data_IF_868608402486
#
_entry.id   IF_868608402486
#
_cell.length_a   1.000
_cell.length_b   1.000
_cell.length_c   1.000
_cell.angle_alpha   90.00
_cell.angle_beta   90.00
_cell.angle_gamma   90.00
#
_symmetry.space_group_name_H-M   'P 1'
#
loop_
_entity.id
_entity.type
_entity.pdbx_description
1 polymer ?
#
# COMPACT_ATOMS: atom_id res chain seq x y z
N UNK A 1 9.82 19.37 -19.97
CA UNK A 1 8.76 18.91 -19.49
C UNK A 1 7.64 19.37 -19.17
N UNK A 2 7.57 20.77 -18.85
CA UNK A 2 6.54 21.63 -18.86
C UNK A 2 5.16 21.67 -19.65
N UNK A 3 5.59 21.93 -20.95
CA UNK A 3 4.99 21.65 -22.06
C UNK A 3 4.03 20.84 -22.13
N UNK A 4 4.59 19.46 -22.14
CA UNK A 4 3.90 18.44 -22.32
C UNK A 4 2.28 18.14 -21.46
N UNK A 5 2.58 18.78 -20.18
CA UNK A 5 1.61 19.22 -19.41
C UNK A 5 0.81 19.78 -18.90
N UNK A 6 0.90 20.83 -19.91
CA UNK A 6 0.19 22.52 -20.19
C UNK A 6 -1.11 21.82 -21.45
N UNK A 7 -0.49 20.96 -22.44
CA UNK A 7 -1.37 20.65 -23.28
C UNK A 7 -2.03 19.55 -22.66
N UNK A 8 -1.46 18.80 -21.91
CA UNK A 8 -3.11 18.16 -21.79
C UNK A 8 -3.99 18.25 -20.29
N UNK A 9 -3.75 19.60 -19.87
CA UNK A 9 -4.63 20.27 -19.25
C UNK A 9 -6.03 20.83 -19.41
N UNK A 10 -5.67 20.90 -20.85
CA UNK A 10 -6.96 21.91 -21.41
C UNK A 10 -8.47 20.98 -21.44
N UNK A 11 -8.43 19.96 -21.63
CA UNK A 11 -9.45 18.71 -22.44
C UNK A 11 -10.73 18.45 -20.87
N UNK A 12 -12.00 18.87 -21.08
CA UNK A 12 -13.15 18.86 -19.88
C UNK A 12 -13.60 17.30 -19.80
N UNK A 13 -13.93 17.08 -18.66
CA UNK A 13 -15.37 15.83 -17.84
C UNK A 13 -15.73 15.10 -18.46
N UNK A 14 -14.67 13.84 -19.66
CA UNK A 14 -15.22 13.03 -19.95
C UNK A 14 -13.85 12.14 -19.77
N UNK A 15 -14.55 10.47 -19.57
CA UNK A 15 -14.05 9.46 -19.47
C UNK A 15 -12.14 9.63 -19.82
N UNK A 16 -11.24 9.47 -18.97
CA UNK A 16 -9.77 9.53 -18.82
C UNK A 16 -9.61 8.65 -20.44
N UNK A 17 -9.84 9.09 -21.32
CA UNK A 17 -9.24 8.58 -22.76
C UNK A 17 -7.91 8.93 -23.05
N UNK A 18 -7.30 8.00 -21.74
CA UNK A 18 -5.85 7.94 -22.35
C UNK A 18 -4.58 7.21 -23.93
N UNK A 19 -4.82 8.65 -24.41
CA UNK A 19 -3.89 7.87 -25.89
C UNK A 19 -3.01 6.96 -25.72
N UNK A 20 -3.33 6.03 -26.90
CA UNK A 20 -2.62 4.73 -26.87
C UNK A 20 -0.83 5.25 -27.37
N UNK A 21 -0.61 6.43 -27.40
CA UNK A 21 0.87 7.16 -27.50
C UNK A 21 1.35 7.39 -26.31
N UNK A 22 0.73 7.68 -24.94
CA UNK A 22 0.96 7.98 -23.89
C UNK A 22 1.29 6.41 -23.42
N UNK A 23 0.50 5.19 -23.48
CA UNK A 23 1.07 3.71 -22.99
C UNK A 23 2.43 3.82 -23.36
N UNK A 24 2.68 3.75 -24.88
CA UNK A 24 3.88 3.70 -25.51
C UNK A 24 5.02 3.96 -24.85
N UNK A 25 5.00 5.53 -24.63
CA UNK A 25 5.79 6.31 -24.32
C UNK A 25 6.10 5.80 -22.95
N UNK A 26 5.50 5.74 -22.15
CA UNK A 26 5.54 4.49 -20.63
C UNK A 26 6.23 3.80 -20.70
N UNK A 27 5.72 3.20 -21.15
CA UNK A 27 6.43 1.65 -21.61
C UNK A 27 7.67 1.39 -22.06
N UNK A 28 8.19 2.71 -23.22
CA UNK A 28 9.86 2.44 -23.83
C UNK A 28 10.35 3.00 -22.89
N UNK A 29 9.70 4.33 -21.62
CA UNK A 29 10.64 4.63 -20.59
C UNK A 29 10.73 3.86 -19.56
N UNK A 30 9.64 2.54 -19.36
CA UNK A 30 10.00 1.80 -17.91
C UNK A 30 10.92 1.66 -17.48
N UNK A 31 11.89 1.68 -18.06
CA UNK A 31 13.25 0.99 -16.95
C UNK A 31 14.25 2.65 -16.75
N UNK A 32 13.72 3.89 -17.34
CA UNK A 32 14.17 4.76 -16.76
C UNK A 32 13.62 5.70 -15.91
N UNK A 33 12.13 5.20 -15.40
CA UNK A 33 11.55 6.20 -14.75
C UNK A 33 11.37 5.67 -13.48
N UNK A 34 11.40 6.19 -12.05
CA UNK A 34 10.94 5.69 -11.06
C UNK A 34 9.76 4.84 -10.48
N UNK A 35 9.40 4.23 -9.48
CA UNK A 35 8.16 3.63 -9.42
C UNK A 35 7.10 4.97 -9.08
N UNK A 36 7.43 6.12 -8.32
CA UNK A 36 6.71 7.31 -8.12
C UNK A 36 6.67 8.09 -9.18
N UNK A 37 7.55 8.22 -10.01
CA UNK A 37 7.32 9.04 -11.56
C UNK A 37 6.19 8.48 -12.34
N UNK A 38 6.60 6.82 -12.43
CA UNK A 38 5.50 6.25 -13.38
C UNK A 38 3.80 6.49 -12.89
N UNK A 39 3.96 6.22 -11.30
CA UNK A 39 2.37 6.28 -10.43
C UNK A 39 1.58 7.76 -11.25
N UNK A 40 3.41 9.04 -10.59
CA UNK A 40 2.51 10.47 -10.70
C UNK A 40 1.85 10.16 -11.85
N UNK A 41 2.80 10.01 -13.40
CA UNK A 41 2.30 10.22 -14.58
C UNK A 41 1.02 9.75 -15.44
N UNK A 42 0.91 8.32 -14.57
CA UNK A 42 -1.02 7.39 -14.71
C UNK A 42 -1.28 8.41 -13.79
N UNK A 43 -1.64 8.91 -12.66
CA UNK A 43 -2.76 9.32 -12.20
C UNK A 43 -2.80 11.24 -12.66
N UNK A 44 -1.48 11.62 -13.09
CA UNK A 44 -2.21 12.79 -14.25
C UNK A 44 -2.72 13.05 -15.15
N UNK A 45 -3.20 11.34 -15.82
CA UNK A 45 -3.85 11.29 -17.38
C UNK A 45 -5.06 10.59 -16.97
N UNK A 46 -5.17 10.23 -15.84
CA UNK A 46 -6.48 9.45 -15.35
C UNK A 46 -7.28 9.95 -14.16
N UNK A 47 -6.86 11.23 -13.79
CA UNK A 47 -7.18 12.11 -12.89
C UNK A 47 -7.42 11.43 -10.95
N UNK A 48 -6.37 10.65 -11.13
CA UNK A 48 -6.14 10.16 -9.45
C UNK A 48 -5.01 10.26 -8.52
N UNK A 49 -4.78 9.69 -7.37
CA UNK A 49 -3.91 10.58 -6.55
C UNK A 49 -2.41 10.83 -6.79
N UNK A 50 -2.18 11.57 -6.25
CA UNK A 50 -0.64 11.99 -7.03
C UNK A 50 0.37 10.84 -5.48
N UNK A 51 1.45 10.36 -5.87
CA UNK A 51 2.15 9.85 -4.62
C UNK A 51 2.61 10.77 -4.55
N UNK A 52 2.12 10.39 -2.72
CA UNK A 52 2.66 11.33 -1.31
C UNK A 52 3.27 10.38 -0.40
N UNK A 53 4.66 9.71 -0.18
CA UNK A 53 5.41 9.19 0.82
C UNK A 53 5.08 9.21 2.16
N UNK A 54 4.59 10.50 2.43
CA UNK A 54 4.02 11.28 3.95
C UNK A 54 2.51 10.45 4.01
N UNK A 55 1.85 9.61 3.44
CA UNK A 55 0.44 9.14 3.92
C UNK A 55 0.67 7.74 3.11
N UNK A 56 -0.33 6.78 4.06
CA UNK A 56 -0.69 5.38 3.47
C UNK A 56 -1.54 6.07 2.15
N UNK A 57 -1.44 4.58 1.05
CA UNK A 57 -0.24 3.78 1.20
C UNK A 57 0.67 3.25 0.88
N UNK A 58 1.08 4.90 0.18
CA UNK A 58 2.59 5.17 -0.20
C UNK A 58 3.47 5.27 0.85
N UNK A 59 3.52 5.57 2.14
CA UNK A 59 4.61 5.56 3.21
C UNK A 59 4.89 3.92 3.33
N UNK A 60 4.10 3.03 3.54
CA UNK A 60 4.18 1.83 3.30
C UNK A 60 4.90 1.32 2.84
N UNK A 61 4.23 1.38 1.11
CA UNK A 61 4.72 0.80 -0.17
C UNK A 61 6.48 1.37 0.06
N UNK A 62 6.80 2.46 0.27
CA UNK A 62 8.04 2.84 0.35
C UNK A 62 9.31 2.32 1.45
N UNK A 63 8.43 1.84 2.64
CA UNK A 63 9.44 1.01 3.02
C UNK A 63 9.29 -0.31 2.79
N UNK A 64 8.38 -1.16 2.31
CA UNK A 64 8.25 -2.10 1.29
C UNK A 64 9.03 -2.29 0.20
N UNK A 65 9.45 -0.97 -0.35
CA UNK A 65 10.04 -0.72 -2.08
C UNK A 65 11.64 -0.72 -1.19
N UNK A 66 12.26 -0.48 -0.15
CA UNK A 66 13.77 -0.80 0.46
C UNK A 66 13.60 -1.43 1.08
N UNK A 67 12.70 -2.33 1.68
CA UNK A 67 12.96 -3.94 2.05
C UNK A 67 13.20 -4.87 1.25
N UNK A 68 12.85 -4.68 -0.52
CA UNK A 68 13.34 -5.15 -1.66
C UNK A 68 14.69 -5.28 -1.59
N UNK A 69 14.94 -4.08 -1.70
CA UNK A 69 15.79 -3.60 -2.24
C UNK A 69 16.96 -4.00 -1.45
N UNK A 70 16.88 -3.65 -0.21
CA UNK A 70 17.86 -4.08 0.86
C UNK A 70 18.31 -6.22 0.84
N UNK A 71 17.38 -6.66 0.54
CA UNK A 71 17.17 -8.02 0.58
C UNK A 71 17.58 -8.53 -0.81
N UNK A 72 17.49 -7.89 -1.86
CA UNK A 72 18.31 -7.88 -3.09
C UNK A 72 19.34 -8.36 -3.29
N UNK A 73 20.18 -7.53 -2.45
CA UNK A 73 21.32 -6.92 -2.20
C UNK A 73 22.38 -7.46 -1.00
N UNK A 74 21.41 -8.49 -0.37
CA UNK A 74 21.75 -8.89 1.01
C UNK A 74 22.33 -10.34 0.98
N UNK A 75 23.69 -10.49 1.28
CA UNK A 75 24.78 -11.36 0.53
C UNK A 75 24.95 -12.05 2.26
N UNK A 76 24.41 -12.50 3.31
CA UNK A 76 24.18 -12.92 4.48
C UNK A 76 25.22 -13.10 4.91
N UNK A 77 26.22 -12.00 5.12
CA UNK A 77 27.70 -11.95 5.46
C UNK A 77 27.32 -12.72 7.12
N UNK A 78 27.87 -13.99 7.52
CA UNK A 78 28.30 -14.39 8.93
C UNK A 78 29.11 -13.54 9.67
N UNK A 79 28.02 -12.53 10.66
CA UNK A 79 28.65 -11.91 11.54
C UNK A 79 29.04 -10.43 11.60
N UNK A 80 28.34 -9.90 10.30
CA UNK A 80 27.95 -8.23 10.51
C UNK A 80 26.16 -8.32 10.50
N UNK A 81 25.68 -7.59 11.76
CA UNK A 81 24.83 -6.88 11.70
C UNK A 81 23.35 -7.39 12.02
N UNK A 82 23.38 -7.09 13.37
CA UNK A 82 21.87 -7.54 13.97
C UNK A 82 20.92 -6.95 13.67
N UNK A 83 21.21 -5.56 12.87
CA UNK A 83 20.33 -4.15 12.72
C UNK A 83 20.65 -4.55 10.74
N UNK A 84 19.32 -3.88 10.52
CA UNK A 84 19.21 -3.07 8.81
C UNK A 84 20.20 -2.27 9.07
N UNK A 85 20.62 -1.47 7.41
CA UNK A 85 21.09 -0.59 7.39
C UNK A 85 20.65 0.59 7.33
N UNK A 86 19.46 0.60 6.92
CA UNK A 86 18.68 1.23 6.93
C UNK A 86 17.39 1.70 8.14
N UNK A 87 17.39 3.08 8.28
CA UNK A 87 16.99 3.01 10.05
C UNK A 87 15.41 2.98 9.54
N UNK A 88 14.96 2.75 8.80
CA UNK A 88 13.57 2.36 7.96
C UNK A 88 12.93 1.18 8.22
N UNK A 89 14.00 0.09 8.06
CA UNK A 89 14.13 -1.21 7.86
C UNK A 89 13.77 -1.59 9.98
N UNK A 90 14.66 -0.57 10.74
CA UNK A 90 14.92 -1.43 11.92
C UNK A 90 13.26 -1.21 12.40
N UNK A 91 12.66 -0.14 12.05
CA UNK A 91 11.36 0.23 12.30
C UNK A 91 10.53 -1.74 12.17
N UNK A 92 10.70 -1.65 11.29
CA UNK A 92 10.11 -3.02 10.64
C UNK A 92 10.83 -4.13 11.69
N UNK A 93 12.16 -4.29 11.81
CA UNK A 93 12.34 -5.47 12.61
C UNK A 93 11.75 -5.20 14.60
N UNK A 94 11.74 -3.40 14.73
CA UNK A 94 11.28 -3.73 15.99
C UNK A 94 9.75 -3.97 16.10
N UNK A 95 8.94 -3.99 15.02
CA UNK A 95 7.58 -4.64 14.90
C UNK A 95 7.56 -5.40 14.66
N UNK A 96 7.62 -6.64 14.16
CA UNK A 96 7.79 -7.73 13.72
C UNK A 96 8.72 -8.88 14.76
N UNK A 97 9.21 -7.93 15.79
CA UNK A 97 10.09 -8.49 16.53
C UNK A 97 9.42 -10.21 17.04
N UNK A 98 9.79 -11.24 16.80
CA UNK A 98 9.44 -12.59 17.70
C UNK A 98 9.65 -12.45 19.19
N UNK A 99 9.10 -13.28 20.22
CA UNK A 99 9.78 -13.81 21.15
C UNK A 99 11.01 -14.86 20.70
N UNK A 100 12.21 -14.15 21.77
CA UNK A 100 13.77 -15.02 21.50
C UNK A 100 14.19 -14.43 20.23
N UNK A 101 14.01 -13.33 19.96
CA UNK A 101 14.76 -12.88 18.89
C UNK A 101 16.42 -12.17 19.45
N UNK A 102 15.75 -11.65 21.01
CA UNK A 102 17.00 -10.46 21.85
C UNK A 102 17.96 -11.90 21.86
N UNK A 103 17.52 -13.35 22.01
CA UNK A 103 18.36 -14.06 22.84
C UNK A 103 19.01 -14.45 21.35
N UNK A 104 18.40 -14.65 20.18
CA UNK A 104 19.20 -15.22 18.90
C UNK A 104 20.01 -14.16 18.47
N UNK A 105 19.91 -12.65 18.84
CA UNK A 105 20.87 -11.69 18.35
C UNK A 105 22.14 -11.42 18.98
N UNK A 106 21.84 -11.60 20.36
CA UNK A 106 22.69 -11.98 21.37
C UNK A 106 23.99 -13.09 21.18
N UNK A 107 23.32 -14.21 20.63
CA UNK A 107 24.24 -15.37 20.63
C UNK A 107 24.74 -15.14 18.96
N UNK A 108 24.53 -14.23 18.02
CA UNK A 108 24.74 -13.70 16.73
C UNK A 108 24.56 -14.84 15.76
N UNK A 109 23.54 -15.53 15.93
CA UNK A 109 23.14 -16.58 15.46
C UNK A 109 22.33 -16.40 14.53
N UNK A 110 21.70 -15.10 14.13
CA UNK A 110 20.91 -14.96 13.19
C UNK A 110 21.12 -13.53 12.60
N UNK A 111 21.08 -13.52 11.65
CA UNK A 111 20.48 -12.09 10.86
C UNK A 111 19.62 -10.98 11.19
N UNK A 112 19.52 -10.10 11.20
CA UNK A 112 18.18 -9.30 11.22
C UNK A 112 17.24 -9.50 10.17
N UNK A 113 18.11 -9.99 8.98
CA UNK A 113 16.92 -10.68 7.73
C UNK A 113 15.94 -12.01 8.15
N UNK A 114 17.23 -12.95 8.72
CA UNK A 114 16.57 -14.01 8.98
C UNK A 114 14.88 -13.83 9.79
N UNK A 115 14.96 -12.86 11.33
CA UNK A 115 14.39 -12.94 12.38
C UNK A 115 13.07 -12.07 11.42
N UNK A 116 13.00 -11.01 10.84
CA UNK A 116 12.33 -10.44 10.05
C UNK A 116 11.33 -11.57 9.25
N UNK A 117 11.73 -12.21 8.19
CA UNK A 117 11.45 -12.93 7.24
C UNK A 117 10.72 -14.26 7.57
N UNK A 118 11.01 -14.58 9.14
CA UNK A 118 10.46 -15.65 9.63
C UNK A 118 9.19 -15.26 10.49
N UNK A 119 9.26 -13.78 10.49
CA UNK A 119 7.91 -13.45 11.08
C UNK A 119 6.84 -13.53 10.72
N UNK A 120 5.38 -14.64 10.71
CA UNK A 120 4.18 -14.52 10.16
C UNK A 120 3.89 -12.97 9.81
N UNK A 121 3.80 -12.05 10.53
CA UNK A 121 3.20 -11.01 11.42
C UNK A 121 3.41 -9.81 9.30
N UNK A 122 5.08 -10.34 9.01
CA UNK A 122 5.65 -9.32 8.22
C UNK A 122 4.47 -10.05 6.90
N UNK A 123 4.19 -11.17 6.24
CA UNK A 123 3.67 -11.76 4.92
C UNK A 123 2.18 -10.83 5.06
N UNK A 124 1.70 -10.87 6.46
CA UNK A 124 0.07 -10.38 6.29
C UNK A 124 0.23 -8.82 6.21
N UNK A 125 1.01 -7.88 6.61
CA UNK A 125 1.44 -6.67 6.33
C UNK A 125 1.34 -6.71 5.27
N UNK A 126 2.60 -6.96 4.46
CA UNK A 126 2.98 -6.91 2.71
C UNK A 126 1.31 -6.99 2.44
N UNK A 127 0.87 -7.85 2.68
CA UNK A 127 -0.84 -7.85 1.28
C UNK A 127 -1.18 -6.85 1.96
N UNK A 128 -1.31 -6.50 3.38
CA UNK A 128 -2.35 -5.36 3.42
C UNK A 128 -1.89 -3.65 3.11
N UNK A 129 -0.31 -3.95 2.76
CA UNK A 129 0.01 -2.54 2.20
C UNK A 129 0.07 -2.56 0.26
N UNK A 130 0.15 -3.81 0.19
CA UNK A 130 -0.58 -4.29 -1.50
C UNK A 130 -1.66 -3.83 -2.19
N UNK A 131 -2.59 -4.72 -1.31
CA UNK A 131 -4.21 -4.83 -1.31
C UNK A 131 -4.53 -3.33 -1.63
N UNK A 132 -4.23 -2.28 -1.44
CA UNK A 132 -5.01 -1.19 -1.59
C UNK A 132 -4.36 -0.55 -2.61
N UNK A 133 -2.96 -0.41 -2.74
CA UNK A 133 -2.13 0.01 -3.91
C UNK A 133 -2.69 -0.55 -5.32
N UNK A 134 -2.95 -1.89 -5.22
CA UNK A 134 -3.39 -2.55 -6.47
C UNK A 134 -4.57 -2.21 -7.15
N UNK A 135 -5.66 -2.28 -5.97
CA UNK A 135 -6.77 -1.60 -6.23
C UNK A 135 -6.65 -0.13 -6.89
N UNK A 136 -5.82 0.74 -6.45
CA UNK A 136 -5.76 2.00 -6.76
C UNK A 136 -4.87 2.18 -8.13
N UNK A 137 -4.48 1.19 -8.24
CA UNK A 137 -3.77 1.11 -9.51
C UNK A 137 -4.79 0.50 -10.56
N UNK A 138 -5.89 -0.09 -10.13
CA UNK A 138 -6.86 -0.92 -11.24
C UNK A 138 -7.59 0.08 -11.78
N UNK A 139 -8.12 1.41 -10.53
CA UNK A 139 -8.89 2.09 -10.99
C UNK A 139 -8.54 3.35 -11.77
N UNK A 140 -7.07 3.20 -11.17
CA UNK A 140 -6.08 4.20 -12.38
C UNK A 140 -5.75 3.98 -13.83
N UNK A 141 -6.08 2.63 -13.98
CA UNK A 141 -5.70 1.87 -15.64
C UNK A 141 -7.45 1.83 -15.71
N UNK A 142 -8.15 1.63 -14.98
CA UNK A 142 -9.59 1.38 -15.65
C UNK A 142 -10.77 2.65 -15.92
N UNK A 143 -10.19 3.84 -15.25
CA UNK A 143 -10.87 5.13 -15.26
C UNK A 143 -11.99 5.16 -14.44
N UNK A 144 -12.23 3.91 -13.69
CA UNK A 144 -14.05 3.43 -12.56
C UNK A 144 -13.26 3.73 -11.45
N UNK A 145 -13.87 4.60 -10.73
CA UNK A 145 -14.14 4.57 -9.00
C UNK A 145 -14.78 3.31 -8.87
N UNK A 146 -14.06 2.30 -7.95
CA UNK A 146 -15.23 1.12 -7.69
C UNK A 146 -16.06 1.86 -7.31
N UNK A 147 -17.00 1.37 -7.68
CA UNK A 147 -18.79 1.69 -6.87
C UNK A 147 -18.28 0.86 -5.32
N UNK A 148 -18.14 2.16 -4.67
CA UNK A 148 -17.83 1.45 -3.23
C UNK A 148 -19.35 1.00 -2.90
N UNK A 149 -19.86 -0.25 -2.73
CA UNK A 149 -20.54 -1.04 -2.33
C UNK A 149 -21.53 -0.20 -1.21
N UNK A 150 -22.18 0.52 -1.49
CA UNK A 150 -23.03 1.51 -0.64
C UNK A 150 -23.36 0.51 0.47
N UNK A 151 -22.63 0.78 1.80
CA UNK A 151 -22.80 -0.01 3.26
C UNK A 151 -24.26 0.18 3.39
N UNK A 152 -24.86 -1.46 3.37
CA UNK A 152 -26.03 -1.26 3.53
C UNK A 152 -26.99 -0.25 4.37
N UNK A 153 -27.53 -0.02 4.46
CA UNK A 153 -28.40 1.25 5.32
C UNK A 153 -28.76 0.77 6.59
N UNK A 154 -28.56 1.44 7.80
CA UNK A 154 -28.16 1.12 8.72
C UNK A 154 -30.00 0.84 8.68
N UNK A 155 -29.64 -0.49 9.78
CA UNK A 155 -31.03 -1.04 10.11
C UNK A 155 -31.95 -0.24 11.02
N UNK A 156 -32.89 0.34 10.52
CA UNK A 156 -33.68 1.57 11.31
C UNK A 156 -35.08 1.27 10.74
N UNK A 157 -35.24 0.70 9.44
CA UNK A 157 -36.46 0.33 8.45
C UNK A 157 -37.00 -1.08 8.55
N UNK A 158 -37.11 -1.84 9.65
CA UNK A 158 -37.94 -3.03 9.83
C UNK A 158 -39.13 -2.50 10.53
N UNK A 159 -40.41 -2.51 9.73
CA UNK A 159 -41.69 -2.44 10.30
C UNK A 159 -42.12 -3.23 10.69
N UNK A 160 -42.30 -3.10 12.04
CA UNK A 160 -43.59 -3.87 12.80
C UNK A 160 -43.29 -4.84 14.22
N UNK A 161 -42.29 -4.34 15.19
CA UNK A 161 -42.89 -5.19 16.14
C UNK A 161 -43.06 -4.17 17.53
N UNK A 162 -44.61 -3.06 17.57
CA UNK A 162 -44.95 -2.84 19.16
C UNK A 162 -46.62 -3.97 18.91
N UNK A 163 -46.09 -4.79 19.52
CA UNK A 163 -47.55 -5.53 19.88
C UNK A 163 -47.29 -7.27 20.77
N UNK A 164 -46.35 -6.86 22.03
CA UNK A 164 -46.30 -7.40 23.03
C UNK A 164 -46.13 -6.53 24.70
N UNK A 165 -46.69 -6.04 25.15
CA UNK A 165 -47.87 -7.01 26.00
C UNK A 165 -47.43 -7.01 26.94
N UNK A 166 -47.88 -5.62 27.73
CA UNK A 166 -47.94 -5.49 29.38
C UNK A 166 -47.76 -6.86 30.45
N UNK A 167 -47.72 -6.59 31.70
CA UNK A 167 -47.67 -7.10 33.09
C UNK A 167 -46.20 -7.29 33.97
N UNK A 168 -46.22 -7.36 34.94
CA UNK A 168 -46.56 -6.44 36.19
C UNK A 168 -45.20 -6.25 37.14
N UNK A 169 -45.12 -5.32 37.59
CA UNK A 169 -44.49 -5.03 39.25
C UNK A 169 -45.88 -5.28 40.16
N UNK A 170 -45.50 -5.40 41.16
CA UNK A 170 -44.83 -6.27 42.21
C UNK A 170 -45.70 -7.06 43.23
N UNK A 171 -45.38 -7.50 44.25
CA UNK A 171 -44.38 -6.81 45.12
C UNK A 171 -42.99 -7.78 45.67
#
# INVERSE_FOLDING_TARGET
>A
MNELIEQISSHTDSEPNVPIAFWRTLNDGKKSYATRDKWNLIASVSGGQVWDSGTEPFQSLDILTALRNELIHFKGEIGEGTKPRLKKLQYLSDRFKGPGDDVLQAMKVGSWAHGLLTSEGLGQWVSEVIAPVARDFDELLSGKKPEIMKASPPFSDLPGLEGLGVFPHDP
#
